data_IF_302376534627
#
_entry.id   IF_302376534627
#
_cell.length_a   1.000
_cell.length_b   1.000
_cell.length_c   1.000
_cell.angle_alpha   90.00
_cell.angle_beta   90.00
_cell.angle_gamma   90.00
#
_symmetry.space_group_name_H-M   'P 1'
#
loop_
_entity.id
_entity.type
_entity.pdbx_description
1 polymer ?
#
# COMPACT_ATOMS: atom_id res chain seq x y z
N UNK A 1 36.60 -3.48 -9.43
CA UNK A 1 35.97 -2.21 -8.41
C UNK A 1 35.38 -1.31 -8.82
N UNK A 2 33.91 -1.31 -9.88
CA UNK A 2 33.46 -0.68 -10.43
C UNK A 2 32.83 0.79 -9.59
N UNK A 3 33.56 1.95 -9.88
CA UNK A 3 33.19 3.30 -9.60
C UNK A 3 32.20 3.39 -10.06
N UNK A 4 31.09 4.53 -9.50
CA UNK A 4 30.03 4.93 -9.39
C UNK A 4 29.56 4.69 -11.01
N UNK A 5 30.75 5.27 -11.96
CA UNK A 5 31.28 5.62 -13.26
C UNK A 5 32.25 5.08 -13.41
N UNK A 6 31.84 4.28 -14.36
CA UNK A 6 33.14 3.33 -15.41
C UNK A 6 33.45 4.18 -16.97
N UNK A 7 34.11 4.76 -16.94
CA UNK A 7 34.66 5.53 -18.06
C UNK A 7 34.56 4.31 -19.12
N UNK A 8 34.93 3.21 -18.77
CA UNK A 8 35.15 2.28 -20.11
C UNK A 8 34.11 1.71 -21.28
N UNK A 9 32.98 2.07 -19.77
CA UNK A 9 31.69 1.55 -20.90
C UNK A 9 31.25 1.92 -22.05
N UNK A 10 30.57 1.41 -22.86
CA UNK A 10 30.40 1.59 -24.71
C UNK A 10 29.64 3.20 -24.13
N UNK A 11 29.11 4.13 -25.16
CA UNK A 11 28.35 4.84 -25.39
C UNK A 11 26.87 4.53 -25.20
N UNK A 12 26.94 3.29 -26.03
CA UNK A 12 25.43 2.59 -26.37
C UNK A 12 24.89 1.75 -25.05
N UNK A 13 25.80 1.37 -24.06
CA UNK A 13 25.97 1.19 -22.98
C UNK A 13 25.08 2.51 -22.24
N UNK A 14 25.58 3.13 -21.91
CA UNK A 14 25.25 4.52 -21.08
C UNK A 14 24.36 4.93 -21.31
N UNK A 15 24.12 5.13 -22.75
CA UNK A 15 22.70 5.64 -23.15
C UNK A 15 21.42 4.46 -22.96
N UNK A 16 21.68 3.06 -22.86
CA UNK A 16 20.61 2.28 -22.60
C UNK A 16 20.15 2.11 -21.33
N UNK A 17 21.28 2.61 -20.51
CA UNK A 17 20.70 2.45 -18.81
C UNK A 17 20.25 4.03 -18.12
N UNK A 18 20.61 5.09 -19.80
CA UNK A 18 19.99 6.32 -18.60
C UNK A 18 18.01 6.02 -19.58
N UNK A 19 18.27 5.19 -20.68
CA UNK A 19 16.56 5.46 -21.31
C UNK A 19 16.20 4.43 -20.30
N UNK A 20 16.54 3.11 -19.46
CA UNK A 20 15.77 2.81 -18.73
C UNK A 20 15.88 3.32 -17.42
N UNK A 21 16.28 4.32 -16.96
CA UNK A 21 16.25 4.94 -15.61
C UNK A 21 14.94 6.38 -16.14
N UNK A 22 15.03 7.09 -17.24
CA UNK A 22 14.10 7.95 -18.06
C UNK A 22 12.51 7.20 -17.94
N UNK A 23 12.52 6.13 -17.98
CA UNK A 23 11.01 5.15 -18.02
C UNK A 23 10.98 4.65 -16.77
N UNK A 24 11.12 4.24 -16.16
CA UNK A 24 10.99 4.23 -14.63
C UNK A 24 10.78 5.14 -13.91
N UNK A 25 11.37 6.14 -14.01
CA UNK A 25 11.28 7.08 -13.04
C UNK A 25 10.36 8.34 -13.64
N UNK A 26 9.93 7.94 -14.97
CA UNK A 26 9.06 8.65 -14.92
C UNK A 26 7.60 9.70 -14.15
N UNK A 27 7.11 8.96 -13.27
CA UNK A 27 5.96 9.40 -12.72
C UNK A 27 6.49 9.80 -11.18
N UNK A 28 8.11 9.95 -11.02
CA UNK A 28 8.29 10.41 -10.26
C UNK A 28 8.99 12.02 -9.81
N UNK A 29 9.19 12.86 -9.08
CA UNK A 29 9.50 14.28 -9.27
C UNK A 29 10.94 14.22 -9.02
N UNK A 30 11.68 14.98 -9.64
CA UNK A 30 13.39 14.98 -9.56
C UNK A 30 13.57 15.07 -8.26
N UNK A 31 12.93 16.04 -7.38
CA UNK A 31 13.76 15.93 -5.96
C UNK A 31 13.22 14.48 -5.36
N UNK A 32 11.94 13.47 -5.67
CA UNK A 32 12.08 12.39 -5.24
C UNK A 32 13.04 11.14 -5.47
N UNK A 33 13.92 11.49 -6.78
CA UNK A 33 14.49 10.80 -7.68
C UNK A 33 16.00 10.77 -6.67
N UNK A 34 16.30 12.47 -6.34
CA UNK A 34 17.56 12.91 -5.88
C UNK A 34 17.86 12.66 -4.52
N UNK A 35 16.66 12.37 -3.57
CA UNK A 35 16.40 11.57 -2.44
C UNK A 35 16.72 10.46 -2.44
N UNK A 36 16.40 9.83 -3.33
CA UNK A 36 15.94 8.03 -3.33
C UNK A 36 17.67 7.61 -3.37
N UNK A 37 18.33 8.18 -4.95
CA UNK A 37 19.62 8.12 -5.20
C UNK A 37 21.02 8.42 -3.87
N UNK A 38 20.40 9.36 -2.89
CA UNK A 38 21.39 9.66 -2.06
C UNK A 38 20.91 8.64 -0.73
N UNK A 39 20.17 8.84 -0.36
CA UNK A 39 19.52 7.15 0.32
C UNK A 39 20.62 6.05 0.13
N UNK A 40 20.49 5.78 -0.82
CA UNK A 40 20.73 4.43 -1.59
C UNK A 40 22.19 4.54 -1.10
N UNK A 41 23.05 5.80 -1.78
CA UNK A 41 24.58 5.28 -1.79
C UNK A 41 25.25 5.45 -0.19
N UNK A 42 24.28 5.75 0.78
CA UNK A 42 24.57 6.10 2.20
C UNK A 42 24.48 4.38 2.64
N UNK A 43 23.70 3.36 2.27
CA UNK A 43 23.75 2.64 2.33
C UNK A 43 24.67 1.31 1.70
N UNK A 44 24.39 2.10 0.58
CA UNK A 44 25.05 1.03 -0.72
C UNK A 44 26.64 1.89 -1.29
N UNK A 45 27.57 2.59 -0.54
CA UNK A 45 28.54 3.22 -0.91
C UNK A 45 29.39 2.65 -1.87
N UNK A 46 29.12 1.40 -2.60
CA UNK A 46 30.31 0.62 -3.31
C UNK A 46 29.49 -0.23 -4.37
N UNK A 47 28.51 0.53 -4.49
CA UNK A 47 27.66 -0.29 -5.09
C UNK A 47 26.39 0.75 -6.17
N UNK A 48 27.10 0.43 -7.23
CA UNK A 48 26.10 1.53 -8.55
C UNK A 48 24.44 0.81 -8.58
N UNK A 49 23.25 1.64 -8.31
CA UNK A 49 21.88 1.71 -7.69
C UNK A 49 21.34 1.15 -9.75
N UNK A 50 20.27 0.52 -9.71
CA UNK A 50 19.92 -0.24 -10.91
C UNK A 50 18.52 0.23 -10.82
N UNK A 51 17.63 0.95 -11.93
CA UNK A 51 16.39 1.82 -11.56
C UNK A 51 15.20 1.29 -10.80
N UNK A 52 15.04 -0.50 -10.71
CA UNK A 52 14.44 -1.20 -9.71
C UNK A 52 15.43 -0.40 -8.16
N UNK A 53 16.47 -0.65 -7.65
CA UNK A 53 16.48 -0.59 -6.33
C UNK A 53 16.11 0.98 -6.12
N UNK A 54 15.98 2.42 -7.08
CA UNK A 54 15.99 3.37 -7.05
C UNK A 54 14.14 3.15 -6.82
N UNK A 55 13.09 2.57 -7.70
CA UNK A 55 11.89 2.30 -7.69
C UNK A 55 11.39 1.67 -6.60
N UNK A 56 12.00 1.13 -5.79
CA UNK A 56 12.11 0.16 -5.13
C UNK A 56 11.71 0.78 -3.42
N UNK A 57 12.81 1.69 -3.17
CA UNK A 57 12.97 2.56 -2.10
C UNK A 57 12.10 4.24 -2.40
N UNK A 58 11.47 4.36 -3.57
CA UNK A 58 10.59 4.89 -3.72
C UNK A 58 9.14 4.66 -3.19
N UNK A 59 8.85 3.52 -3.73
CA UNK A 59 7.65 2.95 -3.34
C UNK A 59 7.33 2.75 -1.88
N UNK A 60 8.70 2.49 -1.56
CA UNK A 60 8.61 1.74 -0.03
C UNK A 60 8.35 3.17 1.30
N UNK A 61 8.79 4.35 1.15
CA UNK A 61 8.81 5.56 1.74
C UNK A 61 6.96 6.37 1.13
N UNK A 62 6.70 5.89 -0.42
CA UNK A 62 5.78 6.53 -0.27
C UNK A 62 4.35 5.44 0.20
N UNK A 63 4.96 3.93 0.48
CA UNK A 63 3.73 3.23 1.24
C UNK A 63 3.51 3.76 2.65
N UNK A 64 5.08 4.04 3.33
CA UNK A 64 5.08 4.39 4.79
C UNK A 64 4.33 5.48 4.99
N UNK A 65 4.37 6.69 4.27
CA UNK A 65 3.48 7.76 4.60
C UNK A 65 2.12 7.60 4.19
N UNK A 66 1.94 6.65 3.32
CA UNK A 66 0.20 6.54 3.30
C UNK A 66 -0.22 5.46 4.49
N UNK A 67 0.57 4.69 4.30
CA UNK A 67 0.44 3.91 6.11
C UNK A 67 -0.10 4.68 7.22
N UNK A 68 1.28 5.60 7.23
CA UNK A 68 1.21 6.79 8.37
C UNK A 68 -0.53 7.19 8.35
N UNK A 69 -0.57 8.16 7.35
CA UNK A 69 -1.55 8.95 6.81
C UNK A 69 -3.02 8.52 6.95
N UNK A 70 -3.21 7.04 7.23
CA UNK A 70 -4.02 6.04 7.25
C UNK A 70 -4.28 5.90 8.70
N UNK A 71 -3.20 5.31 9.53
CA UNK A 71 -3.31 5.42 10.85
C UNK A 71 -3.70 6.16 11.43
N UNK A 72 -3.22 7.34 11.29
CA UNK A 72 -3.99 8.40 11.87
C UNK A 72 -5.38 9.20 11.26
N UNK A 73 -5.87 8.68 10.30
CA UNK A 73 -7.21 9.10 9.97
C UNK A 73 -8.13 7.92 10.47
N UNK A 74 -8.06 6.76 10.55
CA UNK A 74 -8.50 5.79 11.63
C UNK A 74 -8.71 6.68 13.27
N UNK A 75 -9.64 7.76 12.87
CA UNK A 75 -9.88 8.35 14.68
C UNK A 75 -10.44 6.58 15.42
N UNK A 76 -10.46 6.33 16.49
CA UNK A 76 -11.11 4.88 16.83
C UNK A 76 -12.68 5.74 17.13
N UNK A 77 -12.91 4.68 15.90
CA UNK A 77 -14.62 4.51 16.05
C UNK A 77 -14.66 4.31 17.29
N UNK A 78 -15.81 4.90 18.03
CA UNK A 78 -16.66 4.64 18.94
C UNK A 78 -17.27 4.00 18.91
N UNK A 79 -17.29 2.46 18.53
CA UNK A 79 -17.55 1.01 19.10
C UNK A 79 -17.43 1.18 20.21
N UNK A 80 -17.92 1.97 21.07
CA UNK A 80 -18.76 1.31 22.21
C UNK A 80 -18.73 0.10 22.35
N UNK A 81 -17.81 -1.41 22.36
CA UNK A 81 -18.38 -2.09 22.27
C UNK A 81 -19.79 -2.57 22.89
N UNK A 82 -21.04 -3.43 22.23
CA UNK A 82 -22.28 -2.89 22.26
C UNK A 82 -22.10 -3.76 23.22
N UNK A 83 -23.03 -2.94 24.31
CA UNK A 83 -23.29 -3.66 25.83
C UNK A 83 -23.55 -5.50 25.52
N UNK A 84 -23.35 -5.78 26.42
CA UNK A 84 -24.14 -7.05 26.86
C UNK A 84 -25.80 -7.59 26.56
N UNK A 85 -26.43 -6.49 27.20
CA UNK A 85 -28.00 -5.54 26.72
C UNK A 85 -28.29 -5.90 25.22
N UNK A 86 -27.42 -4.75 24.74
CA UNK A 86 -27.93 -4.59 23.01
C UNK A 86 -27.23 -5.73 22.55
N UNK A 87 -26.50 -6.63 22.54
CA UNK A 87 -26.27 -8.12 21.68
C UNK A 87 -27.10 -8.67 22.23
N UNK A 88 -28.31 -9.12 23.57
CA UNK A 88 -29.39 -10.00 23.67
C UNK A 88 -30.63 -9.37 22.52
N UNK A 89 -30.51 -7.80 22.66
CA UNK A 89 -31.83 -7.30 21.58
C UNK A 89 -31.61 -7.33 20.66
N UNK A 90 -30.40 -7.30 19.98
CA UNK A 90 -29.96 -7.76 18.65
C UNK A 90 -30.51 -9.02 18.25
N UNK A 91 -29.98 -9.70 19.16
CA UNK A 91 -30.55 -11.45 18.96
C UNK A 91 -31.73 -12.15 18.82
N UNK A 92 -32.70 -11.56 20.11
CA UNK A 92 -34.27 -11.82 19.89
C UNK A 92 -34.40 -10.86 18.88
N UNK A 93 -34.21 -9.63 18.56
CA UNK A 93 -35.15 -9.33 17.19
C UNK A 93 -34.44 -10.02 16.27
N UNK A 94 -33.25 -10.90 15.96
CA UNK A 94 -32.99 -11.68 14.36
C UNK A 94 -33.77 -12.67 14.78
N UNK A 95 -33.71 -13.26 15.87
CA UNK A 95 -34.62 -14.68 16.47
C UNK A 95 -36.07 -14.98 15.81
N UNK A 96 -36.44 -13.32 16.39
CA UNK A 96 -37.93 -13.18 15.86
C UNK A 96 -38.76 -13.07 14.60
N UNK A 97 -37.76 -12.32 13.72
CA UNK A 97 -37.50 -11.98 12.21
C UNK A 97 -37.48 -13.53 11.51
N UNK A 98 -36.65 -14.29 12.04
CA UNK A 98 -36.03 -15.49 11.38
C UNK A 98 -37.88 -16.21 11.51
N UNK A 99 -38.39 -16.50 13.09
CA UNK A 99 -39.44 -17.39 13.48
C UNK A 99 -40.64 -16.76 12.25
N UNK A 100 -40.88 -15.26 11.91
CA UNK A 100 -41.68 -14.96 11.21
C UNK A 100 -41.73 -15.34 9.98
N UNK A 101 -40.65 -15.35 9.38
CA UNK A 101 -39.85 -15.85 7.98
C UNK A 101 -40.40 -17.05 7.39
N UNK A 102 -40.19 -18.19 8.84
CA UNK A 102 -40.05 -19.35 8.53
C UNK A 102 -41.84 -20.29 8.34
N UNK A 103 -42.35 -19.13 9.00
CA UNK A 103 -43.96 -19.79 9.29
C UNK A 103 -44.71 -20.05 8.29
N UNK A 104 -44.85 -21.58 8.41
CA UNK A 104 -45.48 -22.13 7.20
C UNK A 104 -46.86 -21.34 6.71
N UNK A 105 -47.34 -20.99 5.54
CA UNK A 105 -48.03 -20.77 4.82
C UNK A 105 -49.22 -21.38 5.80
N UNK A 106 -50.84 -20.44 6.19
CA UNK A 106 -51.89 -21.47 6.25
C UNK A 106 -52.58 -21.72 4.92
N UNK A 107 -52.87 -23.29 5.16
CA UNK A 107 -53.23 -23.87 3.89
C UNK A 107 -54.45 -23.32 3.55
N UNK A 108 -54.88 -22.65 2.44
CA UNK A 108 -55.93 -21.81 1.83
C UNK A 108 -57.04 -22.96 1.55
N UNK A 109 -58.17 -23.34 2.13
CA UNK A 109 -59.19 -24.57 2.44
C UNK A 109 -60.04 -23.78 1.71
N UNK A 110 -60.20 -24.44 1.04
CA UNK A 110 -61.56 -24.40 -0.33
C UNK A 110 -61.35 -23.98 -1.90
#
# INVERSE_FOLDING_TARGET
>A
MAAYFDPSESDEVKAGLLAWFCDELQDWTHEQVVWALRSWNRENPRRRPTPGDIVALLKKARGEKIARERAAAVQPDDHAGMSREDHQRVSAEMSDKLAAFIRPMPKVAE
#
